data_IF_962110970474
#
_entry.id   IF_962110970474
#
_cell.length_a   1.000
_cell.length_b   1.000
_cell.length_c   1.000
_cell.angle_alpha   90.00
_cell.angle_beta   90.00
_cell.angle_gamma   90.00
#
_symmetry.space_group_name_H-M   'P 1'
#
loop_
_entity.id
_entity.type
_entity.pdbx_description
1 polymer ?
#
# COMPACT_ATOMS: atom_id res chain seq x y z
N UNK A 1 -89.65 -11.78 -47.35
CA UNK A 1 -89.32 -12.43 -45.95
C UNK A 1 -88.14 -12.32 -45.53
N UNK A 2 -86.72 -12.94 -45.91
CA UNK A 2 -85.41 -12.84 -45.50
C UNK A 2 -84.83 -11.76 -45.29
N UNK A 3 -85.53 -10.76 -45.86
CA UNK A 3 -84.78 -9.55 -45.51
C UNK A 3 -83.92 -9.23 -43.54
N UNK A 4 -85.07 -8.95 -43.24
CA UNK A 4 -84.84 -9.33 -41.67
C UNK A 4 -84.45 -10.15 -41.02
N UNK A 5 -84.58 -11.21 -41.11
CA UNK A 5 -83.61 -12.40 -40.88
C UNK A 5 -81.85 -12.47 -41.27
N UNK A 6 -81.86 -11.34 -42.04
CA UNK A 6 -80.30 -10.94 -42.26
C UNK A 6 -79.68 -10.39 -41.41
N UNK A 7 -80.64 -9.35 -41.12
CA UNK A 7 -80.06 -7.89 -40.00
C UNK A 7 -79.93 -8.73 -39.10
N UNK A 8 -80.86 -9.62 -38.45
CA UNK A 8 -81.02 -9.67 -36.74
C UNK A 8 -79.65 -10.77 -37.01
N UNK A 9 -78.89 -11.64 -38.24
CA UNK A 9 -77.86 -12.51 -37.93
C UNK A 9 -76.43 -11.52 -38.15
N UNK A 10 -77.02 -10.81 -38.34
CA UNK A 10 -75.27 -9.74 -38.84
C UNK A 10 -75.58 -9.06 -37.20
N UNK A 11 -76.66 -8.76 -36.82
CA UNK A 11 -76.36 -7.94 -35.37
C UNK A 11 -75.97 -9.14 -34.08
N UNK A 12 -76.51 -10.09 -34.59
CA UNK A 12 -76.07 -11.39 -33.42
C UNK A 12 -74.36 -11.62 -33.70
N UNK A 13 -73.63 -11.79 -34.55
CA UNK A 13 -72.09 -11.89 -35.38
C UNK A 13 -71.92 -10.62 -34.64
N UNK A 14 -72.00 -9.67 -34.86
CA UNK A 14 -71.58 -8.41 -34.27
C UNK A 14 -71.63 -8.25 -32.62
N UNK A 15 -72.21 -8.71 -32.01
CA UNK A 15 -72.32 -8.89 -30.51
C UNK A 15 -71.23 -10.26 -29.69
N UNK A 16 -70.98 -10.89 -30.59
CA UNK A 16 -70.21 -11.99 -30.41
C UNK A 16 -68.71 -11.83 -30.58
N UNK A 17 -68.48 -10.70 -31.44
CA UNK A 17 -67.27 -9.94 -31.35
C UNK A 17 -66.64 -9.19 -30.73
N UNK A 18 -67.38 -8.79 -29.43
CA UNK A 18 -67.04 -8.19 -28.56
C UNK A 18 -66.60 -8.69 -27.25
N UNK A 19 -66.59 -10.48 -26.96
CA UNK A 19 -66.08 -10.86 -26.20
C UNK A 19 -64.65 -10.59 -26.28
N UNK A 20 -63.73 -9.84 -25.47
CA UNK A 20 -63.20 -10.01 -24.64
C UNK A 20 -61.63 -10.67 -24.87
N UNK A 21 -60.58 -10.54 -25.47
CA UNK A 21 -59.50 -10.45 -26.00
C UNK A 21 -58.28 -10.10 -23.92
N UNK A 22 -58.15 -11.80 -23.60
CA UNK A 22 -57.63 -11.50 -22.39
C UNK A 22 -56.08 -11.13 -23.17
N UNK A 23 -55.27 -10.16 -22.56
CA UNK A 23 -54.05 -10.02 -22.79
C UNK A 23 -53.59 -10.87 -21.75
N UNK A 24 -52.67 -11.72 -22.39
CA UNK A 24 -51.98 -12.44 -21.34
C UNK A 24 -50.13 -11.35 -20.57
N UNK A 25 -50.55 -11.12 -19.09
CA UNK A 25 -50.07 -10.65 -18.53
C UNK A 25 -49.18 -11.48 -17.69
N UNK A 26 -48.08 -11.34 -18.11
CA UNK A 26 -47.00 -12.59 -17.81
C UNK A 26 -47.12 -12.44 -16.50
N UNK A 27 -47.24 -13.42 -15.47
CA UNK A 27 -46.96 -13.65 -13.92
C UNK A 27 -45.58 -13.12 -13.60
N UNK A 28 -45.05 -11.76 -13.57
CA UNK A 28 -44.31 -11.75 -12.83
C UNK A 28 -44.25 -11.76 -11.16
N UNK A 29 -43.82 -11.98 -10.45
CA UNK A 29 -44.24 -12.33 -8.51
C UNK A 29 -43.27 -10.47 -8.95
N UNK A 30 -43.80 -9.66 -7.94
CA UNK A 30 -42.97 -8.50 -8.18
C UNK A 30 -42.10 -8.67 -6.32
N UNK A 31 -41.07 -8.46 -6.19
CA UNK A 31 -40.64 -8.24 -4.81
C UNK A 31 -40.04 -6.72 -4.66
N UNK A 32 -40.44 -5.99 -3.24
CA UNK A 32 -40.16 -4.78 -2.63
C UNK A 32 -38.67 -4.51 -2.48
N UNK A 33 -38.20 -3.46 -3.34
CA UNK A 33 -36.59 -3.41 -3.15
C UNK A 33 -36.59 -2.02 -2.47
N UNK A 34 -36.08 -2.20 -1.28
CA UNK A 34 -35.54 -1.83 -0.07
C UNK A 34 -33.94 -1.59 -0.85
N UNK A 35 -33.73 -0.29 -0.41
CA UNK A 35 -32.29 0.55 -0.38
C UNK A 35 -31.48 -0.11 0.70
N UNK A 36 -30.69 -0.20 0.65
CA UNK A 36 -29.63 -0.13 1.85
C UNK A 36 -28.08 0.23 1.73
N UNK A 37 -27.36 0.61 2.40
CA UNK A 37 -26.66 1.07 1.96
C UNK A 37 -25.19 -0.11 2.68
N UNK A 38 -24.63 -0.64 1.78
CA UNK A 38 -23.39 -1.07 1.50
C UNK A 38 -22.39 -1.16 1.16
N UNK A 39 -21.69 -1.09 2.60
CA UNK A 39 -19.93 -0.90 2.60
C UNK A 39 -18.78 -1.79 2.15
N UNK A 40 -18.80 -1.34 0.92
CA UNK A 40 -17.53 -1.59 -0.10
C UNK A 40 -16.67 -2.25 0.91
N UNK A 41 -16.05 -2.85 1.06
CA UNK A 41 -14.52 -3.34 2.25
C UNK A 41 -13.72 -3.59 0.26
N UNK A 42 -12.62 -2.92 0.31
CA UNK A 42 -11.78 -3.27 -0.48
C UNK A 42 -10.50 -3.87 0.75
N UNK A 43 -10.47 -5.38 0.50
CA UNK A 43 -9.10 -5.85 1.17
C UNK A 43 -7.58 -5.79 0.46
N UNK A 44 -6.62 -4.92 0.68
CA UNK A 44 -5.77 -4.67 0.19
C UNK A 44 -4.09 -5.18 0.81
N UNK A 45 -3.29 -6.12 1.04
CA UNK A 45 -2.43 -6.42 1.24
C UNK A 45 -1.07 -5.97 1.39
N UNK A 46 -0.53 -5.04 2.37
CA UNK A 46 0.50 -4.36 2.19
C UNK A 46 2.11 -4.69 3.06
N UNK A 47 2.59 -4.63 3.17
CA UNK A 47 3.89 -5.10 3.70
C UNK A 47 4.55 -3.76 4.35
N UNK A 48 4.42 -4.60 6.07
CA UNK A 48 4.79 -3.29 6.93
C UNK A 48 6.66 -3.09 6.89
N UNK A 49 6.94 -1.68 6.24
CA UNK A 49 8.47 -1.90 6.26
C UNK A 49 8.83 -0.60 6.96
N UNK A 50 10.37 -0.42 7.71
CA UNK A 50 10.92 0.54 8.91
C UNK A 50 10.54 1.87 7.60
N UNK A 51 10.32 3.41 7.86
CA UNK A 51 10.44 4.27 7.17
C UNK A 51 11.70 4.21 7.14
N UNK A 52 11.80 5.33 6.03
CA UNK A 52 13.14 5.33 5.04
C UNK A 52 13.90 6.30 5.66
N UNK A 53 15.23 5.44 6.19
CA UNK A 53 16.10 5.79 6.66
C UNK A 53 15.60 5.45 8.55
N UNK A 54 15.30 4.66 8.39
CA UNK A 54 14.90 3.75 9.95
C UNK A 54 16.48 2.59 10.20
N UNK A 55 16.42 2.16 8.99
CA UNK A 55 17.09 0.90 9.12
C UNK A 55 18.51 1.47 8.10
N UNK A 56 19.62 1.21 9.50
CA UNK A 56 21.08 1.76 8.89
C UNK A 56 22.32 0.85 9.33
N UNK A 57 22.66 0.23 8.11
CA UNK A 57 23.96 -0.54 8.45
C UNK A 57 25.04 -0.09 8.75
N UNK A 58 25.58 -0.33 10.03
CA UNK A 58 26.17 0.18 10.65
C UNK A 58 27.86 -0.97 10.54
N UNK A 59 29.18 -0.61 9.83
CA UNK A 59 30.04 -1.04 9.68
C UNK A 59 31.37 -0.05 10.02
N UNK A 60 32.74 -0.83 10.04
CA UNK A 60 33.84 0.03 10.27
C UNK A 60 34.02 0.45 8.99
N UNK A 61 35.01 1.93 9.05
CA UNK A 61 35.32 2.52 8.14
C UNK A 61 36.75 1.67 7.54
N UNK A 62 37.48 1.56 8.60
CA UNK A 62 38.68 1.15 8.33
C UNK A 62 39.26 -0.43 8.83
N UNK A 63 39.47 -1.07 8.08
CA UNK A 63 39.95 -2.41 8.15
C UNK A 63 40.92 -2.62 9.36
N UNK A 64 40.65 -3.25 10.41
CA UNK A 64 41.72 -3.69 11.78
C UNK A 64 40.75 -4.69 12.92
N UNK A 65 41.41 -5.06 13.52
CA UNK A 65 40.72 -6.27 14.66
C UNK A 65 39.92 -5.28 15.58
N UNK A 66 38.87 -5.96 15.85
CA UNK A 66 38.04 -5.22 16.88
C UNK A 66 38.83 -5.67 18.54
N UNK A 67 38.38 -4.32 18.81
CA UNK A 67 39.40 -4.14 20.21
C UNK A 67 38.38 -4.10 21.23
N UNK A 68 37.19 -3.53 21.09
CA UNK A 68 36.53 -3.55 22.28
C UNK A 68 34.88 -4.00 21.87
N UNK A 69 33.89 -4.36 22.44
CA UNK A 69 32.56 -4.23 21.71
C UNK A 69 31.73 -3.47 22.99
N UNK A 70 30.84 -2.18 23.00
CA UNK A 70 29.83 -2.34 23.93
C UNK A 70 28.31 -2.40 23.81
N UNK A 71 27.61 -2.89 23.08
CA UNK A 71 26.81 -3.34 22.22
C UNK A 71 26.66 -4.51 22.15
N UNK A 72 25.31 -5.01 22.66
CA UNK A 72 24.96 -6.56 22.79
C UNK A 72 23.51 -6.58 21.69
N UNK A 73 23.65 -7.54 20.77
CA UNK A 73 22.51 -7.92 19.71
C UNK A 73 20.55 -7.99 20.82
N UNK A 74 19.93 -6.70 20.57
CA UNK A 74 18.32 -6.47 20.63
C UNK A 74 19.23 -4.77 21.74
N UNK A 75 20.26 -4.41 22.00
CA UNK A 75 20.32 -3.85 22.70
C UNK A 75 19.89 -1.89 22.35
N UNK A 76 18.70 -1.12 22.76
CA UNK A 76 18.90 -0.10 22.36
C UNK A 76 19.89 0.95 22.06
N UNK A 77 20.11 1.59 20.99
CA UNK A 77 21.31 2.68 20.84
C UNK A 77 21.07 4.08 20.34
N UNK A 78 21.63 5.10 20.59
CA UNK A 78 21.31 6.64 20.22
C UNK A 78 22.37 6.87 19.28
N UNK A 79 22.28 8.00 18.55
CA UNK A 79 22.94 8.73 17.60
C UNK A 79 24.03 8.99 18.29
N UNK A 80 25.00 9.00 18.19
CA UNK A 80 26.78 9.07 18.29
C UNK A 80 27.49 8.12 19.51
N UNK A 81 26.78 6.92 19.74
CA UNK A 81 26.95 6.41 20.78
C UNK A 81 28.31 5.44 20.43
N UNK A 82 29.59 5.30 20.80
CA UNK A 82 30.60 4.09 20.68
C UNK A 82 30.14 2.60 20.61
N UNK A 83 29.76 1.91 19.66
CA UNK A 83 29.50 0.62 19.34
C UNK A 83 30.39 -0.12 19.63
N UNK A 84 31.99 -0.18 18.93
CA UNK A 84 32.88 -0.52 19.20
C UNK A 84 33.96 -0.36 18.83
N UNK A 85 35.21 -0.20 19.54
CA UNK A 85 36.73 0.33 19.01
C UNK A 85 37.09 -0.59 18.53
N UNK A 86 37.81 -0.06 17.19
CA UNK A 86 38.41 -0.92 16.65
C UNK A 86 40.28 -0.51 16.38
N UNK A 87 41.02 -1.64 16.54
CA UNK A 87 42.51 -1.32 16.72
C UNK A 87 42.70 -0.07 15.29
N UNK A 88 44.01 0.32 15.80
CA UNK A 88 44.36 1.49 15.19
C UNK A 88 45.85 1.93 15.01
N UNK A 89 46.61 1.03 15.35
CA UNK A 89 48.22 1.53 15.46
C UNK A 89 48.71 1.81 14.70
N UNK A 90 48.53 1.58 13.28
CA UNK A 90 49.12 1.95 11.84
C UNK A 90 48.63 3.02 11.78
N UNK A 91 47.17 3.70 12.07
CA UNK A 91 46.55 5.28 11.78
C UNK A 91 47.22 6.07 12.81
N UNK A 92 47.69 5.63 14.05
CA UNK A 92 48.23 6.43 15.22
C UNK A 92 49.70 6.77 14.86
N UNK A 93 50.33 5.93 14.16
CA UNK A 93 51.54 6.06 13.73
C UNK A 93 51.74 7.18 12.78
N UNK A 94 50.78 7.07 11.91
CA UNK A 94 51.21 7.27 10.71
C UNK A 94 50.39 9.45 10.99
N UNK A 95 49.29 9.52 11.83
CA UNK A 95 49.16 10.80 12.38
C UNK A 95 50.62 11.31 13.15
N UNK A 96 51.24 10.65 14.20
CA UNK A 96 52.27 11.34 14.63
C UNK A 96 53.15 11.69 13.94
N UNK A 97 53.28 10.60 12.68
CA UNK A 97 54.44 11.33 11.74
C UNK A 97 53.86 12.68 10.92
N UNK A 98 52.69 12.98 10.48
CA UNK A 98 52.26 13.76 9.74
C UNK A 98 52.25 15.13 10.77
N UNK A 99 52.39 14.82 12.08
CA UNK A 99 52.06 16.09 12.99
C UNK A 99 53.46 16.79 13.24
N UNK A 100 54.83 15.55 13.11
CA UNK A 100 56.11 15.46 13.18
C UNK A 100 56.54 16.85 12.05
N UNK A 101 55.88 15.90 10.78
CA UNK A 101 55.88 17.24 9.85
C UNK A 101 55.51 18.10 9.80
N UNK A 102 53.77 18.75 10.21
CA UNK A 102 53.96 20.06 10.40
C UNK A 102 54.33 20.67 11.35
N UNK A 103 55.38 19.98 12.32
CA UNK A 103 55.88 21.15 13.16
C UNK A 103 57.43 21.44 12.83
N UNK A 104 58.09 20.29 11.86
CA UNK A 104 59.49 20.88 11.45
C UNK A 104 58.79 21.78 10.21
N UNK A 105 58.27 21.93 9.91
CA UNK A 105 57.79 22.94 8.09
C UNK A 105 56.99 24.41 8.89
N UNK A 106 56.64 24.18 10.42
CA UNK A 106 56.60 25.53 11.03
C UNK A 106 57.39 26.15 11.90
N UNK A 107 58.30 25.62 12.37
CA UNK A 107 59.92 25.56 12.34
C UNK A 107 60.55 25.96 11.37
N UNK A 108 60.32 25.84 9.89
CA UNK A 108 60.90 26.27 8.72
C UNK A 108 60.57 27.76 8.54
N UNK A 109 59.43 28.06 8.40
CA UNK A 109 58.90 29.13 8.42
C UNK A 109 59.25 30.34 9.40
N UNK A 110 59.04 29.95 10.41
CA UNK A 110 59.34 30.93 11.53
C UNK A 110 60.86 31.33 11.72
N UNK A 111 61.78 30.39 10.88
CA UNK A 111 63.02 31.09 10.85
C UNK A 111 63.43 32.14 9.56
#
# INVERSE_FOLDING_TARGET
MYRKIFVVLAILILLISCSKRKQNQGSGTWVEVKQADLPSEVSATGTVVPRVGAQVKVGPRVSGKLEHLYVKVGDKVEKGQVLAVVEQKDLQANVSRMESQVKDAEAALAY
#
